data_IF_851607834580
#
_entry.id   IF_851607834580
#
_cell.length_a   1.000
_cell.length_b   1.000
_cell.length_c   1.000
_cell.angle_alpha   90.00
_cell.angle_beta   90.00
_cell.angle_gamma   90.00
#
_symmetry.space_group_name_H-M   'P 1'
#
loop_
_entity.id
_entity.type
_entity.pdbx_description
1 polymer ?
#
# COMPACT_ATOMS: atom_id res chain seq x y z
N UNK A 1 -82.41 -14.77 -1.22
CA UNK A 1 -81.18 -13.88 -1.90
C UNK A 1 -81.31 -12.74 -2.84
N UNK A 2 -80.61 -11.86 -2.02
CA UNK A 2 -80.99 -10.44 -2.06
C UNK A 2 -80.10 -10.25 -3.55
N UNK A 3 -80.92 -9.31 -4.57
CA UNK A 3 -80.25 -9.32 -5.59
C UNK A 3 -79.21 -8.39 -5.58
N UNK A 4 -78.05 -8.29 -5.67
CA UNK A 4 -77.22 -6.87 -5.45
C UNK A 4 -77.44 -5.89 -7.20
N UNK A 5 -77.55 -4.70 -6.85
CA UNK A 5 -77.95 -3.70 -7.26
C UNK A 5 -76.47 -3.42 -8.18
N UNK A 6 -76.46 -3.54 -9.72
CA UNK A 6 -75.16 -3.00 -10.30
C UNK A 6 -75.11 -1.46 -10.58
N UNK A 7 -74.17 -1.03 -10.10
CA UNK A 7 -73.29 0.56 -10.28
C UNK A 7 -72.40 0.69 -10.92
N UNK A 8 -72.07 1.95 -11.69
CA UNK A 8 -70.58 2.25 -11.84
C UNK A 8 -69.61 2.20 -11.33
N UNK A 9 -69.65 1.95 -10.23
CA UNK A 9 -68.43 1.87 -8.82
C UNK A 9 -68.09 0.05 -8.75
N UNK A 10 -68.67 -0.59 -9.43
CA UNK A 10 -68.48 -2.18 -8.70
C UNK A 10 -67.06 -2.45 -9.81
N UNK A 11 -66.50 -3.38 -9.40
CA UNK A 11 -65.24 -3.79 -10.43
C UNK A 11 -64.98 -5.15 -11.34
N UNK A 12 -64.26 -5.43 -12.29
CA UNK A 12 -64.80 -6.01 -13.68
C UNK A 12 -64.87 -7.57 -13.03
N UNK A 13 -64.81 -7.46 -12.25
CA UNK A 13 -64.57 -9.15 -12.18
C UNK A 13 -65.96 -9.08 -11.01
N UNK A 14 -66.54 -8.14 -10.10
CA UNK A 14 -68.13 -8.16 -9.51
C UNK A 14 -68.99 -8.34 -10.88
N UNK A 15 -68.67 -7.41 -11.75
CA UNK A 15 -69.51 -7.60 -12.69
C UNK A 15 -69.63 -9.01 -13.41
N UNK A 16 -68.57 -9.29 -14.03
CA UNK A 16 -68.65 -10.96 -14.26
C UNK A 16 -69.27 -11.84 -13.61
N UNK A 17 -68.92 -12.08 -11.96
CA UNK A 17 -69.89 -12.71 -11.06
C UNK A 17 -71.22 -12.49 -10.95
N UNK A 18 -71.68 -11.01 -10.87
CA UNK A 18 -73.28 -10.90 -10.83
C UNK A 18 -74.00 -11.67 -12.24
N UNK A 19 -72.79 -10.96 -13.19
CA UNK A 19 -73.59 -12.19 -14.93
C UNK A 19 -73.83 -13.23 -14.83
N UNK A 20 -72.58 -13.88 -14.34
CA UNK A 20 -72.88 -15.22 -13.83
C UNK A 20 -73.66 -15.70 -13.11
N UNK A 21 -73.93 -15.34 -12.40
CA UNK A 21 -74.99 -15.43 -11.07
C UNK A 21 -76.57 -15.72 -11.87
N UNK A 22 -76.92 -14.23 -12.24
CA UNK A 22 -78.18 -14.03 -13.28
C UNK A 22 -78.03 -14.76 -14.38
N UNK A 23 -77.55 -15.54 -15.00
CA UNK A 23 -77.66 -16.78 -15.95
C UNK A 23 -78.07 -17.64 -15.67
N UNK A 24 -76.99 -17.90 -14.57
CA UNK A 24 -77.38 -19.25 -13.91
C UNK A 24 -78.91 -19.15 -13.15
N UNK A 25 -79.59 -18.03 -12.78
CA UNK A 25 -80.59 -17.88 -12.16
C UNK A 25 -82.00 -17.72 -13.57
N UNK A 26 -81.86 -16.94 -14.61
CA UNK A 26 -82.42 -17.03 -15.83
C UNK A 26 -82.55 -18.88 -17.00
N UNK A 27 -81.59 -19.49 -16.57
CA UNK A 27 -81.50 -20.94 -16.64
C UNK A 27 -82.30 -22.01 -15.59
N UNK A 28 -82.50 -21.36 -14.60
CA UNK A 28 -82.98 -22.21 -13.41
C UNK A 28 -84.77 -21.63 -14.15
N UNK A 29 -84.94 -20.16 -14.24
CA UNK A 29 -86.08 -20.10 -14.56
C UNK A 29 -86.89 -20.75 -15.61
N UNK A 30 -86.19 -20.85 -16.95
CA UNK A 30 -86.27 -21.62 -18.34
C UNK A 30 -86.67 -22.71 -17.52
N UNK A 31 -85.86 -23.18 -16.50
CA UNK A 31 -85.86 -24.69 -15.96
C UNK A 31 -87.30 -25.23 -15.40
N UNK A 32 -87.82 -24.28 -15.04
CA UNK A 32 -89.15 -24.37 -14.29
C UNK A 32 -90.06 -23.39 -14.82
N UNK A 33 -90.05 -23.25 -15.91
CA UNK A 33 -91.21 -22.44 -17.04
C UNK A 33 -91.39 -22.96 -18.02
N UNK A 34 -91.23 -24.72 -18.41
CA UNK A 34 -91.88 -25.25 -19.62
C UNK A 34 -92.57 -26.23 -18.31
N UNK A 35 -93.88 -26.23 -17.69
CA UNK A 35 -94.74 -26.95 -17.25
C UNK A 35 -95.89 -26.33 -16.78
N UNK A 36 -97.38 -25.54 -17.92
CA UNK A 36 -98.34 -24.95 -17.20
C UNK A 36 -99.10 -26.66 -17.43
N UNK A 37 -100.06 -26.60 -16.75
CA UNK A 37 -101.02 -27.90 -16.72
C UNK A 37 -101.92 -28.01 -17.42
N UNK A 38 -102.64 -29.15 -17.47
CA UNK A 38 -104.10 -29.36 -18.56
C UNK A 38 -105.20 -28.59 -18.12
N UNK A 39 -105.72 -27.71 -18.74
CA UNK A 39 -107.18 -27.60 -18.56
C UNK A 39 -108.08 -27.89 -19.20
N UNK A 40 -109.23 -28.34 -17.99
CA UNK A 40 -110.10 -29.39 -18.84
C UNK A 40 -111.04 -28.66 -19.68
N UNK A 41 -112.00 -29.45 -20.28
CA UNK A 41 -112.71 -28.99 -21.58
C UNK A 41 -114.09 -29.25 -21.28
N UNK A 42 -114.76 -28.36 -21.02
CA UNK A 42 -116.09 -28.45 -20.43
C UNK A 42 -117.14 -27.66 -21.65
N UNK A 43 -118.41 -28.96 -21.64
CA UNK A 43 -119.33 -29.12 -22.83
C UNK A 43 -120.35 -27.93 -23.13
N UNK A 44 -120.82 -27.82 -24.29
CA UNK A 44 -121.87 -26.89 -24.95
C UNK A 44 -122.54 -25.20 -23.96
N UNK A 45 -123.67 -24.87 -25.33
CA UNK A 45 -124.32 -25.30 -26.44
C UNK A 45 -124.00 -25.00 -27.89
N UNK A 46 -125.07 -24.94 -28.93
CA UNK A 46 -124.80 -25.01 -29.85
C UNK A 46 -125.47 -24.10 -30.84
N UNK A 47 -125.02 -23.64 -31.90
CA UNK A 47 -125.70 -23.01 -32.89
C UNK A 47 -127.02 -23.71 -33.64
N UNK A 48 -128.09 -22.91 -34.13
CA UNK A 48 -129.47 -23.61 -34.85
C UNK A 48 -128.94 -23.43 -36.00
N UNK A 49 -129.72 -25.06 -36.38
CA UNK A 49 -130.00 -25.22 -37.80
C UNK A 49 -131.33 -24.92 -38.59
N UNK A 50 -131.69 -24.54 -39.61
CA UNK A 50 -132.64 -24.14 -40.23
C UNK A 50 -133.89 -24.87 -40.63
N UNK A 51 -135.06 -24.16 -40.65
CA UNK A 51 -136.24 -24.53 -40.32
C UNK A 51 -136.61 -24.87 -42.01
N UNK A 52 -136.68 -26.20 -41.82
CA UNK A 52 -137.09 -27.26 -43.17
C UNK A 52 -138.82 -27.39 -42.81
N UNK A 53 -139.12 -26.63 -44.53
CA UNK A 53 -140.93 -26.43 -43.86
C UNK A 53 -141.56 -27.45 -44.56
N UNK A 54 -142.97 -27.70 -43.85
CA UNK A 54 -143.60 -28.84 -44.31
C UNK A 54 -144.44 -29.09 -45.71
N UNK A 55 -144.32 -30.06 -46.60
CA UNK A 55 -145.83 -29.71 -47.62
C UNK A 55 -146.96 -30.63 -46.92
N UNK A 56 -147.49 -29.56 -46.63
CA UNK A 56 -148.94 -30.50 -46.61
C UNK A 56 -149.54 -30.71 -47.93
N UNK A 57 -150.02 -31.91 -48.29
CA UNK A 57 -151.07 -32.89 -48.80
C UNK A 57 -152.37 -33.17 -47.92
N UNK A 58 -153.16 -32.45 -48.05
CA UNK A 58 -154.87 -32.65 -47.90
C UNK A 58 -155.41 -31.38 -47.19
N UNK A 59 -156.20 -31.05 -48.73
CA UNK A 59 -157.45 -30.57 -48.64
C UNK A 59 -157.27 -29.09 -48.09
N UNK A 60 -156.79 -27.95 -48.83
CA UNK A 60 -156.60 -26.54 -48.65
C UNK A 60 -158.24 -25.87 -48.78
N UNK A 61 -158.22 -25.53 -48.00
CA UNK A 61 -160.08 -24.72 -48.15
C UNK A 61 -159.51 -23.45 -48.55
N UNK A 62 -160.36 -22.33 -49.19
CA UNK A 62 -160.24 -20.92 -49.47
C UNK A 62 -159.29 -20.09 -48.76
N UNK A 63 -159.80 -20.58 -47.52
CA UNK A 63 -159.40 -19.78 -46.28
C UNK A 63 -157.33 -19.77 -46.42
N UNK A 64 -157.02 -21.43 -46.84
CA UNK A 64 -155.50 -21.39 -46.95
C UNK A 64 -154.95 -20.82 -48.06
N UNK A 65 -155.90 -20.72 -49.61
CA UNK A 65 -155.04 -20.32 -50.55
C UNK A 65 -154.69 -18.70 -49.86
N UNK A 66 -156.00 -17.99 -49.48
CA UNK A 66 -155.87 -16.67 -48.90
C UNK A 66 -154.95 -16.26 -48.13
N UNK A 67 -154.53 -17.20 -46.83
CA UNK A 67 -153.49 -17.36 -46.24
C UNK A 67 -152.08 -17.44 -46.67
N UNK A 68 -151.74 -18.44 -47.70
CA UNK A 68 -150.44 -18.82 -47.89
C UNK A 68 -149.92 -17.62 -49.34
N UNK A 69 -151.09 -17.05 -50.20
CA UNK A 69 -150.85 -15.67 -50.71
C UNK A 69 -150.71 -14.70 -49.73
N UNK A 70 -151.36 -14.54 -48.38
CA UNK A 70 -151.10 -13.70 -47.67
C UNK A 70 -149.26 -13.58 -47.22
N UNK A 71 -148.87 -14.77 -46.95
CA UNK A 71 -147.68 -15.55 -45.91
C UNK A 71 -146.73 -15.27 -47.78
N UNK A 72 -147.15 -15.46 -48.80
CA UNK A 72 -146.01 -15.08 -49.95
C UNK A 72 -146.05 -13.43 -50.20
N UNK A 73 -146.87 -12.68 -50.68
CA UNK A 73 -147.18 -11.22 -49.86
C UNK A 73 -146.02 -10.78 -48.61
N UNK A 74 -146.17 -11.70 -47.55
CA UNK A 74 -145.44 -10.83 -46.79
C UNK A 74 -143.96 -11.40 -47.04
N UNK A 75 -143.32 -12.90 -47.13
CA UNK A 75 -141.86 -13.37 -47.72
C UNK A 75 -141.51 -12.23 -48.73
N UNK A 76 -142.22 -12.10 -49.34
CA UNK A 76 -141.95 -11.26 -50.43
C UNK A 76 -141.79 -9.66 -49.87
N UNK A 77 -142.31 -9.27 -49.37
CA UNK A 77 -141.66 -8.10 -48.65
C UNK A 77 -140.60 -8.18 -48.35
N UNK A 78 -140.39 -9.42 -47.09
CA UNK A 78 -139.58 -9.29 -46.53
C UNK A 78 -138.11 -9.55 -46.95
N UNK A 79 -138.41 -10.37 -48.12
CA UNK A 79 -136.44 -11.06 -48.83
C UNK A 79 -136.61 -9.56 -49.67
N UNK A 80 -137.52 -8.95 -49.96
CA UNK A 80 -137.01 -7.68 -50.71
C UNK A 80 -136.54 -6.51 -49.76
N UNK A 81 -137.00 -6.32 -48.40
CA UNK A 81 -136.51 -5.83 -47.73
C UNK A 81 -135.67 -6.19 -46.85
N UNK A 82 -135.08 -7.20 -47.18
CA UNK A 82 -133.47 -7.88 -46.45
C UNK A 82 -132.79 -7.74 -47.36
N UNK A 83 -133.10 -7.56 -49.22
CA UNK A 83 -132.10 -7.45 -49.95
C UNK A 83 -131.87 -6.01 -50.18
N UNK A 84 -133.06 -5.10 -49.71
CA UNK A 84 -132.54 -3.77 -49.60
C UNK A 84 -131.42 -3.09 -48.47
N UNK A 85 -131.54 -4.23 -47.39
CA UNK A 85 -131.01 -3.67 -46.50
C UNK A 85 -129.17 -4.21 -46.21
N UNK A 86 -129.45 -5.43 -47.53
CA UNK A 86 -127.90 -5.47 -47.69
C UNK A 86 -127.18 -5.21 -48.64
N UNK A 87 -128.26 -4.79 -49.84
CA UNK A 87 -127.95 -3.74 -50.70
C UNK A 87 -127.17 -2.41 -49.97
N UNK A 88 -128.06 -2.19 -49.32
CA UNK A 88 -127.32 -0.79 -48.38
C UNK A 88 -126.10 -0.83 -47.33
N UNK A 89 -126.09 -2.16 -46.61
CA UNK A 89 -125.13 -2.26 -45.89
C UNK A 89 -123.67 -2.48 -47.02
N UNK A 90 -124.09 -2.93 -47.69
CA UNK A 90 -122.74 -3.22 -48.86
C UNK A 90 -122.70 -1.77 -49.20
N UNK A 91 -123.41 -1.02 -49.86
CA UNK A 91 -123.22 0.26 -50.15
C UNK A 91 -122.36 0.69 -49.09
N UNK A 92 -122.87 1.10 -47.94
CA UNK A 92 -122.02 1.89 -46.95
C UNK A 92 -121.02 1.26 -46.99
N UNK A 93 -120.27 -0.03 -47.09
CA UNK A 93 -119.19 -0.37 -46.62
C UNK A 93 -118.01 -0.26 -47.77
N UNK A 94 -118.66 -0.47 -49.22
CA UNK A 94 -118.18 0.08 -50.41
C UNK A 94 -118.07 1.56 -49.93
N UNK A 95 -118.60 2.41 -49.53
CA UNK A 95 -118.56 4.02 -49.43
C UNK A 95 -117.36 4.13 -48.55
N UNK A 96 -117.47 3.48 -47.46
CA UNK A 96 -116.16 3.46 -46.18
C UNK A 96 -114.89 2.96 -47.13
N UNK A 97 -114.93 1.84 -47.77
CA UNK A 97 -113.67 1.97 -48.45
C UNK A 97 -113.04 2.89 -49.39
N UNK A 98 -114.11 3.11 -49.80
CA UNK A 98 -113.64 4.02 -51.75
C UNK A 98 -113.22 5.26 -50.26
N UNK A 99 -114.14 5.88 -48.79
CA UNK A 99 -113.83 6.96 -48.29
C UNK A 99 -111.61 7.21 -47.88
N UNK A 100 -112.02 5.59 -47.46
CA UNK A 100 -110.83 5.12 -46.73
C UNK A 100 -109.41 5.80 -47.91
N UNK A 101 -109.87 4.47 -48.75
CA UNK A 101 -108.69 4.79 -50.39
C UNK A 101 -108.25 6.01 -50.55
N UNK A 102 -109.93 7.29 -50.50
CA UNK A 102 -109.46 8.30 -51.08
C UNK A 102 -108.38 9.51 -50.04
N UNK A 103 -108.58 8.90 -48.65
CA UNK A 103 -108.61 9.63 -47.62
C UNK A 103 -106.24 9.10 -47.25
N UNK A 104 -106.39 8.09 -47.83
CA UNK A 104 -104.69 7.31 -47.73
C UNK A 104 -104.22 7.87 -49.19
N UNK A 105 -104.73 8.11 -50.13
CA UNK A 105 -104.51 8.64 -51.31
C UNK A 105 -104.08 10.26 -51.10
N UNK A 106 -104.93 10.99 -50.40
CA UNK A 106 -104.63 12.23 -50.10
C UNK A 106 -103.45 12.65 -48.97
N UNK A 107 -103.03 11.21 -48.38
CA UNK A 107 -101.65 11.17 -46.95
C UNK A 107 -100.72 10.80 -48.06
N UNK A 108 -100.76 9.78 -48.86
CA UNK A 108 -99.31 9.54 -50.05
C UNK A 108 -99.24 10.79 -50.79
N UNK A 109 -100.16 11.61 -51.39
CA UNK A 109 -100.10 13.06 -52.49
C UNK A 109 -100.01 14.24 -51.47
N UNK A 110 -100.16 14.51 -50.11
CA UNK A 110 -99.55 15.59 -49.12
C UNK A 110 -97.80 14.90 -48.49
N UNK A 111 -98.03 13.88 -48.02
CA UNK A 111 -96.67 13.81 -47.31
C UNK A 111 -95.60 13.11 -48.06
N UNK A 112 -95.69 12.49 -49.04
CA UNK A 112 -94.84 12.06 -50.46
C UNK A 112 -95.01 12.39 -51.48
N UNK A 113 -96.13 13.22 -52.26
CA UNK A 113 -95.75 14.05 -53.16
C UNK A 113 -96.18 12.81 -54.64
N UNK A 114 -96.83 11.70 -54.29
CA UNK A 114 -96.83 10.64 -55.56
C UNK A 114 -98.16 10.91 -55.80
N UNK A 115 -98.83 11.33 -57.25
CA UNK A 115 -99.78 10.88 -58.14
C UNK A 115 -100.18 9.58 -57.70
N UNK A 116 -101.56 9.01 -57.23
CA UNK A 116 -101.77 7.75 -57.15
C UNK A 116 -102.09 7.28 -58.53
N UNK A 117 -101.80 6.51 -59.98
CA UNK A 117 -101.86 5.91 -60.89
C UNK A 117 -101.83 4.22 -60.80
N UNK A 118 -102.11 3.64 -61.03
CA UNK A 118 -102.15 2.22 -61.65
C UNK A 118 -100.82 1.96 -61.63
N UNK A 119 -99.96 1.34 -61.14
CA UNK A 119 -98.22 1.33 -60.94
C UNK A 119 -97.54 2.49 -59.79
N UNK A 120 -97.77 3.31 -59.80
CA UNK A 120 -97.39 4.27 -58.81
C UNK A 120 -96.97 3.49 -57.54
N UNK A 121 -97.41 2.65 -56.76
CA UNK A 121 -97.16 1.66 -55.18
C UNK A 121 -95.48 0.53 -56.06
N UNK A 122 -95.94 -0.13 -57.33
CA UNK A 122 -94.84 -0.75 -57.62
C UNK A 122 -93.52 0.33 -58.17
N UNK A 123 -93.62 1.47 -58.27
CA UNK A 123 -92.29 2.24 -58.65
C UNK A 123 -92.21 3.18 -57.16
N UNK A 124 -92.66 3.21 -56.57
CA UNK A 124 -92.48 3.16 -55.16
C UNK A 124 -91.09 2.17 -54.08
N UNK A 125 -92.07 0.58 -54.39
CA UNK A 125 -91.36 -0.28 -54.01
C UNK A 125 -90.03 -0.30 -55.37
N UNK A 126 -89.93 -0.47 -56.08
CA UNK A 126 -88.55 -0.71 -56.70
C UNK A 126 -87.50 0.66 -56.60
N UNK A 127 -88.37 1.84 -56.03
CA UNK A 127 -87.41 2.76 -55.69
C UNK A 127 -86.76 2.72 -54.17
N UNK A 128 -87.62 2.09 -53.17
CA UNK A 128 -87.18 1.74 -51.99
C UNK A 128 -86.23 0.48 -52.23
N UNK A 129 -86.20 -0.39 -52.84
CA UNK A 129 -85.68 -1.68 -52.99
C UNK A 129 -84.36 -1.13 -53.65
N UNK A 130 -83.95 -0.24 -54.68
CA UNK A 130 -82.72 0.28 -54.99
C UNK A 130 -82.47 1.25 -54.12
N UNK A 131 -82.69 1.84 -53.17
CA UNK A 131 -82.25 2.52 -52.30
C UNK A 131 -81.61 1.64 -51.26
N UNK A 132 -82.27 0.81 -51.07
CA UNK A 132 -81.89 -0.02 -49.84
C UNK A 132 -80.69 -0.79 -50.01
N UNK A 133 -80.59 -1.06 -51.64
CA UNK A 133 -79.02 -1.77 -52.39
C UNK A 133 -78.28 -0.84 -52.48
N UNK A 134 -78.60 0.76 -52.57
CA UNK A 134 -77.11 1.61 -52.47
C UNK A 134 -76.87 1.23 -51.22
N UNK A 135 -77.72 1.36 -49.94
CA UNK A 135 -77.64 1.72 -48.75
C UNK A 135 -77.07 0.43 -48.60
N UNK A 136 -77.17 -1.11 -48.54
CA UNK A 136 -76.33 -2.04 -48.19
C UNK A 136 -74.94 -2.10 -48.57
N UNK A 137 -74.75 -1.53 -50.26
CA UNK A 137 -73.79 -1.48 -50.52
C UNK A 137 -72.67 -0.58 -50.09
N UNK A 138 -73.59 0.70 -49.73
CA UNK A 138 -72.76 1.84 -49.07
C UNK A 138 -72.07 1.12 -47.82
N UNK A 139 -72.71 0.20 -46.82
CA UNK A 139 -72.74 -0.47 -45.62
C UNK A 139 -71.64 -1.35 -45.65
N UNK A 140 -71.99 -2.00 -46.52
CA UNK A 140 -70.15 -3.17 -47.25
C UNK A 140 -69.47 -2.99 -47.24
N UNK A 141 -68.98 -1.33 -48.11
CA UNK A 141 -67.91 -0.26 -48.67
C UNK A 141 -67.94 -0.03 -47.57
N UNK A 142 -68.39 0.55 -46.57
CA UNK A 142 -67.24 1.02 -45.40
C UNK A 142 -67.36 0.45 -43.97
N UNK A 143 -67.69 -1.15 -44.05
CA UNK A 143 -67.43 -2.08 -43.06
C UNK A 143 -66.06 -2.27 -43.64
N UNK A 144 -66.04 -2.76 -44.99
CA UNK A 144 -64.66 -3.28 -45.41
C UNK A 144 -63.71 -2.45 -45.23
N UNK A 145 -63.56 -1.21 -45.78
CA UNK A 145 -63.36 0.25 -45.52
C UNK A 145 -62.10 0.03 -44.41
N UNK A 146 -63.61 -0.21 -42.84
CA UNK A 146 -63.19 0.22 -41.68
C UNK A 146 -62.13 -1.05 -41.53
N UNK A 147 -62.45 -2.49 -41.79
CA UNK A 147 -62.06 -3.28 -41.21
C UNK A 147 -60.58 -3.29 -42.08
N UNK A 148 -60.15 -3.36 -43.19
CA UNK A 148 -58.90 -3.15 -43.99
C UNK A 148 -57.72 -1.59 -43.09
N UNK A 149 -58.62 -0.74 -42.69
CA UNK A 149 -58.23 0.38 -42.09
C UNK A 149 -57.71 -0.26 -40.17
N UNK A 150 -58.55 -0.74 -39.64
CA UNK A 150 -58.14 -1.49 -38.62
C UNK A 150 -56.98 -2.43 -38.54
N UNK A 151 -57.38 -3.08 -39.54
CA UNK A 151 -55.93 -4.47 -39.67
C UNK A 151 -54.64 -3.64 -40.39
N UNK A 152 -54.46 -2.57 -41.06
CA UNK A 152 -53.46 -1.99 -41.46
C UNK A 152 -53.01 -1.35 -40.19
N UNK A 153 -53.87 -0.58 -39.11
CA UNK A 153 -53.40 -0.14 -37.97
C UNK A 153 -52.76 -0.94 -37.15
N UNK A 154 -53.83 -2.36 -36.91
CA UNK A 154 -53.07 -3.18 -35.94
C UNK A 154 -51.76 -4.41 -36.50
N UNK A 155 -51.55 -3.98 -37.51
CA UNK A 155 -50.28 -4.60 -38.59
C UNK A 155 -48.91 -3.78 -38.00
N UNK A 156 -49.28 -1.86 -37.98
CA UNK A 156 -48.62 -1.61 -38.20
C UNK A 156 -48.14 -0.80 -36.60
N UNK A 157 -49.11 -1.13 -35.38
CA UNK A 157 -49.21 -1.28 -34.28
C UNK A 157 -48.18 -2.59 -34.06
N UNK A 158 -48.31 -4.01 -34.50
CA UNK A 158 -47.35 -4.74 -34.36
C UNK A 158 -45.51 -5.10 -34.33
N UNK A 159 -45.70 -3.97 -35.45
CA UNK A 159 -44.53 -3.82 -36.35
C UNK A 159 -43.99 -2.53 -35.32
N UNK A 160 -44.11 -1.59 -35.28
CA UNK A 160 -43.66 -0.66 -34.61
C UNK A 160 -43.04 -1.83 -32.86
N UNK A 161 -43.68 -2.62 -32.43
CA UNK A 161 -43.76 -3.02 -31.10
C UNK A 161 -42.76 -4.29 -31.32
N UNK A 162 -42.66 -5.31 -32.32
CA UNK A 162 -41.41 -5.52 -32.58
C UNK A 162 -39.95 -4.65 -33.00
N UNK A 163 -40.29 -3.80 -33.68
CA UNK A 163 -38.70 -2.70 -33.33
C UNK A 163 -38.94 -2.07 -32.48
N UNK A 164 -39.72 -1.86 -31.68
CA UNK A 164 -38.86 -1.36 -30.47
C UNK A 164 -38.64 -2.12 -29.28
N UNK A 165 -39.60 -3.33 -29.35
CA UNK A 165 -38.65 -4.40 -28.56
C UNK A 165 -36.93 -4.88 -29.04
N UNK A 166 -36.90 -4.85 -30.25
CA UNK A 166 -35.50 -5.10 -30.64
C UNK A 166 -34.77 -4.09 -30.66
N UNK A 167 -34.97 -2.45 -30.43
CA UNK A 167 -34.30 -1.32 -30.70
C UNK A 167 -33.36 -1.48 -28.61
N UNK A 168 -35.17 -1.74 -28.08
CA UNK A 168 -34.58 -1.98 -26.46
C UNK A 168 -33.46 -3.17 -26.33
N UNK A 169 -33.50 -4.64 -26.64
CA UNK A 169 -32.67 -5.31 -26.50
C UNK A 169 -31.40 -5.04 -27.02
N UNK A 170 -31.19 -4.48 -27.62
CA UNK A 170 -30.33 -4.01 -28.50
C UNK A 170 -29.55 -2.76 -27.70
N UNK A 171 -29.96 -1.77 -27.51
CA UNK A 171 -29.78 -0.47 -26.26
C UNK A 171 -29.71 -1.67 -25.28
N UNK A 172 -29.93 -2.60 -24.59
CA UNK A 172 -29.42 -3.20 -23.56
C UNK A 172 -28.23 -3.88 -23.66
N UNK A 173 -28.43 -5.08 -24.81
CA UNK A 173 -27.05 -5.33 -25.26
C UNK A 173 -25.62 -4.57 -24.98
N UNK A 174 -26.24 -3.11 -26.00
CA UNK A 174 -24.82 -2.13 -26.15
C UNK A 174 -24.39 -2.12 -24.58
N UNK A 175 -25.24 -1.18 -23.66
CA UNK A 175 -24.69 -1.15 -22.46
C UNK A 175 -24.52 -2.33 -21.61
N UNK A 176 -24.55 -3.96 -21.69
CA UNK A 176 -24.08 -4.84 -20.95
C UNK A 176 -23.05 -4.82 -21.35
N UNK A 177 -22.28 -4.66 -22.70
CA UNK A 177 -21.14 -4.88 -23.12
C UNK A 177 -20.21 -3.34 -22.59
N UNK A 178 -20.95 -2.56 -23.02
CA UNK A 178 -20.25 -0.81 -22.38
C UNK A 178 -19.85 -1.34 -20.39
N UNK A 179 -20.90 -1.55 -19.74
CA UNK A 179 -20.70 -2.13 -18.06
C UNK A 179 -18.80 -2.75 -18.56
N UNK A 180 -19.33 -4.13 -19.50
CA UNK A 180 -18.00 -5.05 -19.53
C UNK A 180 -16.69 -4.51 -19.35
N UNK A 181 -17.19 -3.60 -20.51
CA UNK A 181 -15.37 -3.26 -20.84
C UNK A 181 -14.96 -2.40 -19.73
N UNK A 182 -15.78 -1.28 -19.40
CA UNK A 182 -15.74 -0.68 -18.31
C UNK A 182 -14.87 -1.08 -16.97
N UNK A 183 -15.61 -2.19 -16.61
CA UNK A 183 -15.37 -2.94 -15.60
C UNK A 183 -14.08 -3.91 -15.47
N UNK A 184 -13.85 -4.21 -16.69
CA UNK A 184 -12.58 -4.77 -17.20
C UNK A 184 -11.12 -3.77 -17.29
N UNK A 185 -11.63 -2.61 -17.87
CA UNK A 185 -10.65 -1.81 -17.58
C UNK A 185 -10.58 -1.26 -16.63
N UNK A 186 -11.36 -0.36 -15.63
CA UNK A 186 -11.39 0.03 -14.68
C UNK A 186 -10.48 -1.40 -13.67
N UNK A 187 -10.91 -2.73 -13.69
CA UNK A 187 -9.88 -3.88 -13.16
C UNK A 187 -8.58 -3.10 -13.55
N UNK A 188 -8.13 -3.86 -14.78
CA UNK A 188 -7.14 -3.62 -15.41
C UNK A 188 -6.20 -2.81 -15.00
N UNK A 189 -6.67 -1.65 -14.75
CA UNK A 189 -6.27 0.07 -14.64
C UNK A 189 -5.53 -0.02 -13.51
N UNK A 190 -6.58 -0.72 -12.13
CA UNK A 190 -6.69 -1.16 -11.05
C UNK A 190 -5.08 -1.65 -10.80
N UNK A 191 -5.40 -2.92 -10.98
CA UNK A 191 -4.10 -3.68 -11.38
C UNK A 191 -2.84 -3.14 -11.61
N UNK A 192 -2.69 -2.38 -12.25
CA UNK A 192 -1.65 -2.06 -13.10
C UNK A 192 -1.05 -0.78 -12.07
N UNK A 193 -2.20 0.30 -10.98
CA UNK A 193 -1.61 1.02 -10.57
C UNK A 193 -1.33 0.52 -9.34
N UNK A 194 -1.93 -0.53 -8.62
CA UNK A 194 -1.54 -1.34 -7.60
C UNK A 194 0.04 -2.23 -7.46
N UNK A 195 0.32 -2.90 -8.69
CA UNK A 195 1.53 -3.09 -9.24
C UNK A 195 2.56 -2.32 -9.16
N UNK A 196 2.39 -1.42 -9.68
CA UNK A 196 3.48 -0.13 -9.52
C UNK A 196 3.47 0.48 -8.61
N UNK A 197 2.54 0.73 -7.54
CA UNK A 197 2.82 1.13 -5.88
C UNK A 197 3.60 0.36 -5.55
N UNK A 198 2.80 -0.90 -6.09
CA UNK A 198 3.89 -2.07 -4.77
C UNK A 198 5.53 -1.98 -5.54
N UNK A 199 5.71 -2.08 -6.58
CA UNK A 199 7.33 -2.09 -6.91
C UNK A 199 8.01 -0.90 -6.73
N UNK A 200 7.30 0.47 -6.71
CA UNK A 200 8.06 1.83 -6.17
C UNK A 200 8.43 1.51 -4.44
N UNK A 201 7.07 0.87 -3.76
CA UNK A 201 7.43 0.41 -2.42
C UNK A 201 8.74 -0.36 -2.26
N UNK A 202 8.66 -1.54 -2.93
CA UNK A 202 9.96 -2.43 -3.35
C UNK A 202 11.13 -1.86 -3.48
N UNK A 203 11.15 -0.91 -4.34
CA UNK A 203 12.40 0.03 -4.52
C UNK A 203 12.93 0.95 -3.65
N UNK A 204 11.76 1.29 -2.85
CA UNK A 204 12.02 2.42 -1.87
C UNK A 204 12.68 1.21 -0.44
N UNK A 205 12.14 0.28 -0.17
CA UNK A 205 12.65 -0.48 0.69
C UNK A 205 13.64 -1.41 0.45
N UNK A 206 14.01 -1.61 -0.82
CA UNK A 206 15.37 -2.20 -1.35
C UNK A 206 16.39 -0.84 -0.55
N UNK A 207 16.34 0.39 -1.05
CA UNK A 207 17.18 1.79 -1.55
C UNK A 207 17.21 1.85 -0.14
N UNK A 208 16.29 1.90 0.91
CA UNK A 208 16.61 1.80 2.27
C UNK A 208 17.32 1.34 2.85
N UNK A 209 17.50 -0.07 2.59
CA UNK A 209 17.92 -1.05 3.12
C UNK A 209 19.45 -0.87 2.77
N UNK A 210 19.87 -0.60 1.65
CA UNK A 210 20.98 -0.25 1.30
C UNK A 210 21.49 0.80 2.16
N UNK A 211 20.93 1.93 1.93
CA UNK A 211 21.90 2.66 2.85
C UNK A 211 21.44 2.81 4.56
N UNK A 212 20.84 1.71 5.04
CA UNK A 212 21.02 0.91 6.52
C UNK A 212 22.45 0.60 6.52
N UNK A 213 22.90 -0.55 5.65
CA UNK A 213 24.04 -1.43 5.02
C UNK A 213 25.67 -0.70 5.12
N UNK A 214 25.49 0.50 4.17
CA UNK A 214 26.28 1.60 3.59
C UNK A 214 26.69 2.27 5.35
N UNK A 215 25.65 2.53 6.13
CA UNK A 215 25.61 3.51 7.16
C UNK A 215 26.68 2.75 7.89
N UNK A 216 25.73 1.34 8.52
CA UNK A 216 26.59 0.81 9.36
C UNK A 216 27.68 0.05 9.22
N UNK A 217 28.35 -0.30 7.75
CA UNK A 217 29.24 -0.45 7.73
C UNK A 217 30.53 1.15 8.12
N UNK A 218 30.06 2.14 7.31
CA UNK A 218 30.59 3.28 7.52
C UNK A 218 31.01 3.50 9.20
N UNK A 219 30.30 2.97 9.82
CA UNK A 219 29.66 3.80 11.31
C UNK A 219 31.06 2.32 12.10
N UNK A 220 30.61 1.09 11.52
CA UNK A 220 31.83 0.25 11.91
C UNK A 220 33.41 0.14 11.41
N UNK A 221 33.25 0.50 10.45
CA UNK A 221 34.56 1.57 9.94
C UNK A 221 35.17 2.91 10.96
N UNK A 222 34.40 3.46 10.95
CA UNK A 222 34.73 4.78 11.88
C UNK A 222 35.05 4.29 13.56
N UNK A 223 34.40 2.94 13.90
CA UNK A 223 34.69 3.17 15.40
C UNK A 223 35.68 1.78 15.49
N UNK A 224 35.98 1.19 14.40
CA UNK A 224 36.91 0.41 14.49
C UNK A 224 38.76 1.13 14.18
N UNK A 225 38.23 1.98 13.98
CA UNK A 225 39.66 2.80 14.10
C UNK A 225 40.00 4.02 14.78
N UNK A 226 38.55 4.48 15.52
CA UNK A 226 38.72 4.72 16.88
C UNK A 226 39.16 4.24 18.06
N UNK A 227 38.84 2.61 17.98
CA UNK A 227 39.25 2.04 18.90
C UNK A 227 40.72 1.52 18.67
N UNK A 228 41.27 1.41 17.57
CA UNK A 228 42.88 1.41 17.09
C UNK A 228 43.18 2.62 17.88
N UNK A 229 42.98 3.60 17.41
CA UNK A 229 43.81 5.24 17.90
C UNK A 229 43.71 4.80 19.44
N UNK A 230 42.29 4.75 20.28
CA UNK A 230 42.41 4.64 21.26
C UNK A 230 43.94 4.18 22.19
N UNK A 231 43.61 2.42 21.44
CA UNK A 231 44.43 1.37 22.17
C UNK A 231 45.63 2.11 21.99
N UNK A 232 46.36 2.52 20.87
CA UNK A 232 47.56 3.05 20.45
C UNK A 232 47.92 4.12 21.64
N UNK A 233 47.00 4.77 21.60
CA UNK A 233 47.31 6.29 23.04
C UNK A 233 46.88 5.55 24.07
N UNK A 234 46.27 4.70 24.57
CA UNK A 234 46.48 3.88 26.12
C UNK A 234 47.62 2.81 26.04
N UNK A 235 47.95 2.80 24.98
CA UNK A 235 49.69 2.03 24.97
C UNK A 235 50.84 3.13 25.13
N UNK A 236 50.75 4.19 24.45
CA UNK A 236 51.44 5.44 24.47
C UNK A 236 51.67 5.79 25.94
N UNK A 237 50.55 6.14 26.63
CA UNK A 237 50.47 7.01 28.22
C UNK A 237 51.14 5.37 28.70
N UNK A 238 50.94 4.35 28.78
CA UNK A 238 51.70 3.62 30.03
C UNK A 238 52.39 3.31 30.12
N UNK A 239 53.53 3.60 28.45
CA UNK A 239 55.02 2.94 28.73
C UNK A 239 55.35 4.48 29.43
N UNK A 240 54.67 5.61 28.66
CA UNK A 240 55.30 6.75 29.25
C UNK A 240 55.47 7.03 30.84
N UNK A 241 54.42 6.93 31.21
CA UNK A 241 53.85 6.40 33.05
C UNK A 241 54.64 5.30 33.26
N UNK A 242 55.31 4.19 33.02
CA UNK A 242 56.11 3.70 33.40
C UNK A 242 57.71 4.16 33.08
N UNK A 243 57.84 4.90 32.06
CA UNK A 243 59.24 5.35 32.52
C UNK A 243 59.26 6.85 33.18
N UNK A 244 58.01 7.41 33.66
CA UNK A 244 57.92 8.23 34.34
C UNK A 244 58.13 7.93 36.05
N UNK A 245 57.64 7.06 36.50
CA UNK A 245 57.56 6.23 37.41
C UNK A 245 58.45 5.79 37.75
N UNK A 246 59.65 5.35 36.86
CA UNK A 246 61.22 4.49 36.63
C UNK A 246 62.25 5.64 36.74
N UNK A 247 62.04 6.83 35.89
CA UNK A 247 62.74 8.14 36.02
C UNK A 247 63.59 8.32 37.10
N UNK A 248 62.81 8.52 38.62
CA UNK A 248 63.44 8.86 39.75
C UNK A 248 64.61 8.09 39.85
N UNK A 249 64.21 6.63 40.20
CA UNK A 249 64.95 5.50 40.43
C UNK A 249 66.26 5.47 39.64
N UNK A 250 65.90 5.00 38.97
CA UNK A 250 67.41 5.06 37.16
C UNK A 250 67.96 6.25 37.33
N UNK A 251 67.39 7.53 37.71
CA UNK A 251 68.51 8.83 38.22
C UNK A 251 69.37 8.18 39.25
N UNK A 252 68.56 8.32 40.60
CA UNK A 252 69.26 8.03 41.54
C UNK A 252 70.81 6.87 41.33
N UNK A 253 69.90 6.05 40.79
CA UNK A 253 70.81 4.47 40.63
C UNK A 253 72.33 5.11 39.50
N UNK A 254 71.86 6.05 38.34
CA UNK A 254 72.97 6.51 37.42
C UNK A 254 74.12 7.30 38.19
N UNK A 255 73.03 8.50 39.13
CA UNK A 255 74.32 9.21 39.69
C UNK A 255 74.88 8.42 41.10
N UNK A 256 74.28 7.63 41.45
CA UNK A 256 74.74 7.25 42.79
C UNK A 256 76.38 5.82 41.67
N UNK A 257 75.74 5.31 40.72
CA UNK A 257 77.21 4.56 39.84
C UNK A 257 78.27 6.06 39.09
N UNK A 258 78.14 7.18 39.60
CA UNK A 258 78.67 8.11 38.38
C UNK A 258 79.91 8.23 39.67
N UNK A 259 78.76 8.61 40.68
CA UNK A 259 79.74 9.26 42.03
C UNK A 259 80.90 7.97 42.54
N UNK A 260 80.21 6.60 42.48
CA UNK A 260 80.80 5.95 42.59
C UNK A 260 82.54 5.54 41.92
N UNK A 261 82.17 5.61 40.36
CA UNK A 261 83.17 5.54 39.36
C UNK A 261 84.46 7.12 39.46
N UNK A 262 83.61 7.74 39.79
CA UNK A 262 84.12 9.25 39.93
C UNK A 262 85.32 9.12 41.13
N UNK A 263 85.16 8.96 42.38
CA UNK A 263 85.47 8.71 43.40
C UNK A 263 86.84 7.31 43.36
N UNK A 264 86.27 6.45 42.65
CA UNK A 264 87.15 5.40 42.12
C UNK A 264 88.40 5.61 41.42
N UNK A 265 87.76 6.89 40.48
CA UNK A 265 88.86 7.60 39.14
C UNK A 265 89.81 8.36 40.16
N UNK A 266 89.33 9.22 41.31
CA UNK A 266 90.09 10.29 41.72
C UNK A 266 90.59 9.48 42.99
N UNK A 267 90.66 8.53 43.64
CA UNK A 267 91.04 7.74 44.71
C UNK A 267 92.37 7.05 43.86
N UNK A 268 92.17 6.43 42.96
CA UNK A 268 93.21 6.31 41.65
C UNK A 268 94.41 6.83 41.60
N UNK A 269 94.13 7.81 41.47
CA UNK A 269 95.05 9.36 40.66
C UNK A 269 95.43 9.81 42.02
N UNK A 270 95.22 9.84 43.05
CA UNK A 270 95.39 10.54 44.21
C UNK A 270 96.35 9.54 44.75
N UNK A 271 96.03 8.12 45.04
CA UNK A 271 97.47 6.89 44.99
C UNK A 271 98.26 6.96 44.21
N UNK A 272 98.14 6.58 43.14
CA UNK A 272 99.35 7.05 42.09
C UNK A 272 100.34 8.16 41.92
N UNK A 273 99.35 9.18 42.22
CA UNK A 273 100.31 10.31 42.62
C UNK A 273 101.03 10.54 43.86
N UNK A 274 100.76 9.64 45.15
CA UNK A 274 101.33 9.48 46.00
C UNK A 274 102.35 8.77 46.25
N UNK A 275 102.09 7.48 45.28
CA UNK A 275 102.97 6.36 45.01
C UNK A 275 104.23 6.93 44.54
N UNK A 276 104.14 7.76 43.37
CA UNK A 276 104.88 8.39 42.60
C UNK A 276 106.00 8.96 43.45
N UNK A 277 105.63 10.38 44.16
CA UNK A 277 106.30 11.12 45.26
C UNK A 277 106.42 10.53 45.88
N UNK A 278 106.44 9.18 46.86
CA UNK A 278 106.95 8.41 47.76
C UNK A 278 107.96 7.90 47.15
N UNK A 279 107.81 7.26 45.58
CA UNK A 279 109.09 6.61 45.01
C UNK A 279 110.28 7.59 44.57
N UNK A 280 109.64 8.90 43.78
CA UNK A 280 110.77 9.96 43.95
C UNK A 280 111.56 10.25 45.01
N UNK A 281 110.72 10.47 46.16
CA UNK A 281 111.91 10.99 47.52
C UNK A 281 112.38 9.90 47.84
N UNK A 282 112.20 8.62 47.93
CA UNK A 282 112.67 7.12 48.10
C UNK A 282 113.51 7.62 47.28
N UNK A 283 114.02 7.20 45.69
CA UNK A 283 114.68 7.66 45.34
C UNK A 283 116.08 8.98 45.35
N UNK A 284 115.39 9.75 45.73
CA UNK A 284 116.15 10.99 46.16
C UNK A 284 116.97 10.73 47.47
N UNK A 285 116.58 9.99 48.65
CA UNK A 285 117.19 9.18 49.66
C UNK A 285 118.53 8.56 49.38
N UNK A 286 118.01 7.53 48.72
CA UNK A 286 118.89 6.14 48.07
C UNK A 286 120.07 7.00 47.71
N UNK A 287 119.98 8.14 46.57
CA UNK A 287 120.77 9.03 45.61
C UNK A 287 121.80 9.64 46.97
N UNK A 288 121.07 10.10 47.89
CA UNK A 288 121.84 10.74 49.14
C UNK A 288 122.37 10.26 49.96
N UNK A 289 122.45 8.87 50.60
CA UNK A 289 122.65 7.64 51.47
C UNK A 289 123.79 7.30 50.47
N UNK A 290 123.57 7.07 49.26
CA UNK A 290 125.02 6.36 48.34
C UNK A 290 126.07 7.62 48.10
N UNK A 291 125.64 8.91 47.89
CA UNK A 291 126.47 10.10 48.19
C UNK A 291 127.25 10.02 49.32
N UNK A 292 126.69 9.79 50.49
CA UNK A 292 127.30 9.87 52.32
C UNK A 292 128.41 9.00 52.15
N UNK A 293 127.59 7.65 51.51
CA UNK A 293 128.43 6.35 51.73
C UNK A 293 129.79 6.59 51.11
N UNK A 294 129.92 6.91 49.64
CA UNK A 294 130.80 7.61 48.84
C UNK A 294 131.85 8.45 49.68
N UNK A 295 131.16 9.28 49.96
CA UNK A 295 132.11 10.32 50.87
C UNK A 295 132.77 10.18 51.86
N UNK A 296 132.45 9.33 53.00
CA UNK A 296 132.59 8.33 53.61
C UNK A 296 133.80 7.55 53.43
N UNK A 297 133.76 6.40 52.33
CA UNK A 297 134.70 5.46 52.00
C UNK A 297 135.91 6.65 51.51
N UNK A 298 135.74 7.84 50.65
CA UNK A 298 136.71 8.59 50.21
C UNK A 298 137.60 9.50 51.52
N UNK A 299 136.50 9.60 52.80
CA UNK A 299 137.14 9.98 53.71
C UNK A 299 138.06 8.95 54.76
N UNK A 300 137.37 8.22 54.58
CA UNK A 300 138.48 6.53 55.15
C UNK A 300 139.78 6.56 54.55
N UNK A 301 139.72 6.85 52.44
CA UNK A 301 140.64 6.75 52.12
C UNK A 301 141.78 7.85 52.39
N UNK A 302 141.38 8.80 52.94
CA UNK A 302 142.26 10.06 53.17
C UNK A 302 142.67 10.14 54.29
N UNK A 303 142.08 9.58 55.44
CA UNK A 303 142.40 9.59 57.01
C UNK A 303 143.87 8.10 56.68
N UNK A 304 142.93 7.18 56.22
CA UNK A 304 144.55 6.50 56.02
C UNK A 304 145.42 6.93 55.41
N UNK A 305 145.61 7.55 54.26
CA UNK A 305 147.12 8.11 53.41
C UNK A 305 147.06 9.14 54.42
N UNK A 306 146.90 9.95 55.21
CA UNK A 306 147.45 10.76 56.07
C UNK A 306 147.86 10.56 57.41
N UNK A 307 147.08 8.81 57.86
CA UNK A 307 148.26 7.84 58.78
C UNK A 307 149.62 7.45 57.78
N UNK A 308 149.66 7.27 56.88
CA UNK A 308 150.79 6.79 56.68
C UNK A 308 151.77 7.52 56.24
N UNK A 309 151.16 8.98 55.66
CA UNK A 309 152.35 9.99 55.44
C UNK A 309 152.80 10.61 56.68
N UNK A 310 151.72 10.82 57.72
CA UNK A 310 152.50 10.73 59.27
C UNK A 310 153.07 9.64 59.81
N UNK A 311 153.14 8.69 59.51
CA UNK A 311 154.29 7.67 59.52
C UNK A 311 155.08 7.64 59.22
N UNK A 312 154.76 7.73 58.12
CA UNK A 312 156.42 8.09 57.10
C UNK A 312 157.40 9.56 57.28
N UNK A 313 155.92 10.47 58.00
CA UNK A 313 157.19 11.76 58.36
C UNK A 313 157.78 11.49 59.58
N UNK A 314 157.22 10.60 60.68
CA UNK A 314 157.78 10.50 61.59
C UNK A 314 159.13 9.46 61.43
N UNK A 315 159.01 9.04 60.50
CA UNK A 315 160.03 7.62 60.18
C UNK A 315 161.17 8.74 59.58
N UNK A 316 161.02 9.63 58.50
CA UNK A 316 161.93 10.77 58.00
C UNK A 316 162.19 11.42 59.18
N UNK A 317 161.36 11.87 60.42
CA UNK A 317 162.18 12.70 61.40
C UNK A 317 163.20 11.96 62.15
N UNK A 318 162.90 10.79 62.89
CA UNK A 318 163.82 9.71 62.97
C UNK A 318 164.94 9.68 62.64
N UNK A 319 165.09 9.41 61.28
CA UNK A 319 165.86 9.39 60.26
C UNK A 319 166.58 11.05 60.30
N UNK A 320 166.18 11.53 60.17
CA UNK A 320 166.87 12.98 60.18
C UNK A 320 167.57 13.21 61.69
N UNK A 321 166.77 12.93 63.01
CA UNK A 321 167.77 13.25 64.10
C UNK A 321 168.82 12.42 64.45
N UNK A 322 168.47 11.11 63.67
CA UNK A 322 169.54 9.83 63.43
C UNK A 322 171.27 10.28 63.01
N UNK A 323 170.71 10.84 62.11
CA UNK A 323 171.94 11.70 61.09
C UNK A 323 172.35 12.63 61.74
N UNK A 324 171.48 13.51 62.30
CA UNK A 324 172.13 15.00 63.39
C UNK A 324 172.91 14.45 64.41
N UNK A 325 172.34 13.17 65.46
CA UNK A 325 172.92 12.25 66.49
C UNK A 325 174.06 12.34 65.67
N UNK A 326 174.54 11.55 64.81
CA UNK A 326 175.36 10.81 64.36
C UNK A 326 176.62 12.06 64.08
N UNK A 327 175.96 13.22 63.38
CA UNK A 327 176.93 14.42 62.75
C UNK A 327 177.69 14.97 64.36
N UNK A 328 176.87 14.75 65.50
CA UNK A 328 177.26 15.89 66.61
C UNK A 328 178.11 14.82 67.50
N UNK A 329 178.13 13.18 67.21
CA UNK A 329 179.08 12.53 67.96
C UNK A 329 180.24 12.05 67.16
N UNK A 330 180.18 12.55 65.85
CA UNK A 330 181.50 12.64 64.93
C UNK A 330 182.33 13.56 65.30
N UNK A 331 182.02 14.68 65.33
CA UNK A 331 182.49 15.87 65.96
C UNK A 331 183.17 15.80 66.95
N UNK A 332 182.45 14.92 68.69
CA UNK A 332 183.29 15.55 69.32
C UNK A 332 184.35 14.74 69.65
N UNK A 333 184.25 13.88 69.28
CA UNK A 333 185.95 12.86 69.49
C UNK A 333 187.16 13.79 68.74
N UNK A 334 186.87 14.51 68.05
CA UNK A 334 188.02 15.39 67.23
C UNK A 334 188.65 16.38 68.36
N UNK A 335 187.26 16.96 68.88
CA UNK A 335 187.77 18.17 70.19
C UNK A 335 188.47 17.33 71.58
N UNK A 336 188.48 16.12 71.81
CA UNK A 336 189.18 16.54 73.21
C UNK A 336 190.46 15.34 72.67
N UNK A 337 191.01 15.31 71.76
CA UNK A 337 192.60 14.56 71.43
C UNK A 337 193.30 16.41 71.09
N UNK A 338 192.44 17.18 71.04
CA UNK A 338 193.09 18.66 70.45
C UNK A 338 193.38 19.23 72.32
N UNK A 339 192.61 18.86 73.41
CA UNK A 339 192.84 19.06 74.62
C UNK A 339 193.93 18.01 75.51
N UNK A 340 194.48 17.34 74.51
CA UNK A 340 195.56 16.65 74.88
C UNK A 340 196.74 17.67 74.84
N UNK A 341 196.94 18.65 74.31
CA UNK A 341 198.26 19.08 73.77
C UNK A 341 198.57 20.26 74.82
N UNK A 342 197.71 20.67 74.97
CA UNK A 342 198.31 22.17 75.96
C UNK A 342 198.48 22.01 77.26
N UNK A 343 198.05 21.34 78.32
CA UNK A 343 198.68 20.87 79.84
C UNK A 343 199.73 20.15 79.57
N UNK A 344 200.31 19.68 78.66
CA UNK A 344 201.96 19.09 79.15
C UNK A 344 203.01 19.89 78.39
N UNK A 345 202.80 21.06 77.79
CA UNK A 345 203.98 22.16 77.79
C UNK A 345 203.87 23.24 78.60
N UNK A 346 203.02 23.62 79.75
CA UNK A 346 203.22 24.92 80.61
C UNK A 346 204.35 24.24 81.57
N UNK A 347 204.09 23.25 82.23
CA UNK A 347 204.77 22.80 83.60
C UNK A 347 206.79 22.38 83.28
N UNK A 348 207.23 23.11 82.14
CA UNK A 348 208.77 22.77 81.54
C UNK A 348 209.85 24.37 81.80
N UNK A 349 209.35 25.14 82.25
CA UNK A 349 210.04 26.69 82.32
C UNK A 349 209.78 27.25 83.53
N UNK A 350 209.58 27.24 84.59
CA UNK A 350 210.10 27.87 85.30
C UNK A 350 210.43 27.55 87.09
N UNK A 351 211.82 27.45 87.65
CA UNK A 351 211.99 26.50 88.61
C UNK A 351 212.30 27.90 89.58
N UNK A 352 212.40 27.79 90.98
CA UNK A 352 213.03 27.85 92.30
C UNK A 352 212.77 29.32 92.51
N UNK A 353 212.29 29.68 93.48
CA UNK A 353 212.64 30.43 95.03
C UNK A 353 211.31 30.56 95.68
N UNK A 354 211.30 29.84 96.64
CA UNK A 354 211.84 29.41 97.77
C UNK A 354 211.51 28.73 99.01
N UNK A 355 211.69 28.01 99.96
CA UNK A 355 211.67 27.41 100.43
C UNK A 355 210.66 26.39 101.41
#
# INVERSE_FOLDING_TARGET
MTMTKITTRNTKQEIIAAYNAATKELKALKAKGTAAPPASQKALPPSPEEPVRPKANGELSVADIIASLRSLTTSIGESASSLQSELTTEATELQRIREQASAVTRELQTLHGIEVSEGSLAELIARYAESNEKAAEELTAKREAFEKEMNASREAWNKEQEDHLRKSEEAEAERSKARERDAAEHAYELEQRDAKVSDERAQRSKSFEHELVVLREGKETEWTEREKQLAEREREAAELRSKAEAFEAEREAAVKKAEIEGMGIARKQTKTQLDLKTKDNDGVRRVFELKIESLGEVIAKQEAQIEQLSKALETARKQTTELAVKAIDGASNASSFEAIKEIALEQAKNTQKGK
#
